data_IF_183052343018
#
_entry.id   IF_183052343018
#
_cell.length_a   1.000
_cell.length_b   1.000
_cell.length_c   1.000
_cell.angle_alpha   90.00
_cell.angle_beta   90.00
_cell.angle_gamma   90.00
#
_symmetry.space_group_name_H-M   'P 1'
#
loop_
_entity.id
_entity.type
_entity.pdbx_description
1 polymer ?
#
# COMPACT_ATOMS: atom_id res chain seq x y z
N UNK A 1 14.86 9.81 -40.11
CA UNK A 1 13.74 9.58 -39.25
C UNK A 1 13.25 8.27 -39.09
N UNK A 2 13.48 7.17 -39.79
CA UNK A 2 13.56 5.39 -39.72
C UNK A 2 14.45 5.07 -38.55
N UNK A 3 15.59 5.92 -38.42
CA UNK A 3 16.78 5.30 -37.68
C UNK A 3 16.27 5.85 -36.15
N UNK A 4 16.06 6.92 -36.20
CA UNK A 4 15.57 7.41 -34.68
C UNK A 4 14.35 7.05 -33.83
N UNK A 5 13.42 6.52 -35.28
CA UNK A 5 12.39 5.16 -34.36
C UNK A 5 12.35 4.41 -34.42
N UNK A 6 14.00 3.50 -34.98
CA UNK A 6 13.84 2.16 -34.56
C UNK A 6 14.87 2.36 -32.93
N UNK A 7 15.70 3.26 -33.09
CA UNK A 7 16.39 3.86 -31.80
C UNK A 7 15.88 3.76 -30.43
N UNK A 8 14.71 4.16 -30.67
CA UNK A 8 13.97 4.70 -29.56
C UNK A 8 12.91 3.58 -29.43
N UNK A 9 12.52 2.83 -30.27
CA UNK A 9 11.95 1.25 -30.27
C UNK A 9 13.07 0.23 -29.54
N UNK A 10 14.60 0.49 -29.54
CA UNK A 10 15.36 -0.51 -29.14
C UNK A 10 15.52 0.16 -27.53
N UNK A 11 15.43 0.85 -27.54
CA UNK A 11 15.38 1.24 -26.09
C UNK A 11 14.65 1.16 -25.23
N UNK A 12 13.21 1.36 -25.63
CA UNK A 12 12.34 0.79 -24.93
C UNK A 12 11.83 -0.54 -24.65
N UNK A 13 12.93 -1.41 -25.90
CA UNK A 13 12.38 -2.45 -25.06
C UNK A 13 13.69 -3.50 -24.59
N UNK A 14 15.36 -2.56 -24.58
CA UNK A 14 16.08 -2.75 -23.37
C UNK A 14 15.13 -2.13 -21.83
N UNK A 15 14.52 -1.19 -22.12
CA UNK A 15 14.16 -0.90 -20.82
C UNK A 15 12.96 -1.74 -19.95
N UNK A 16 12.33 -2.05 -21.02
CA UNK A 16 11.24 -3.47 -20.42
C UNK A 16 12.30 -4.54 -20.32
N UNK A 17 13.22 -4.81 -20.66
CA UNK A 17 13.98 -6.15 -20.65
C UNK A 17 14.72 -6.10 -18.93
N UNK A 18 15.39 -4.54 -18.77
CA UNK A 18 15.88 -4.30 -17.69
C UNK A 18 15.02 -4.58 -16.22
N UNK A 19 13.81 -4.51 -16.69
CA UNK A 19 12.09 -4.07 -15.56
C UNK A 19 12.19 -5.22 -15.63
N UNK A 20 12.28 -6.52 -15.92
CA UNK A 20 11.43 -7.77 -16.42
C UNK A 20 12.52 -9.30 -15.60
N UNK A 21 13.88 -8.87 -15.46
CA UNK A 21 14.54 -9.73 -14.66
C UNK A 21 14.39 -10.54 -13.28
N UNK A 22 13.94 -9.56 -12.56
CA UNK A 22 13.27 -9.68 -11.13
C UNK A 22 11.58 -9.80 -10.78
N UNK A 23 11.10 -9.48 -11.84
CA UNK A 23 9.59 -9.52 -11.66
C UNK A 23 9.02 -8.16 -10.89
N UNK A 24 7.31 -8.35 -10.60
CA UNK A 24 7.06 -6.86 -9.87
C UNK A 24 6.05 -7.48 -8.89
N UNK A 25 6.37 -6.70 -8.05
CA UNK A 25 4.70 -7.05 -6.66
C UNK A 25 3.68 -5.66 -7.50
N UNK A 26 2.33 -6.70 -7.38
CA UNK A 26 1.30 -5.91 -7.33
C UNK A 26 0.34 -5.95 -6.17
N UNK A 27 -0.13 -4.78 -5.43
CA UNK A 27 -1.29 -5.23 -4.86
C UNK A 27 -2.61 -4.17 -4.50
N UNK A 28 -3.70 -4.55 -4.38
CA UNK A 28 -4.88 -4.28 -3.76
C UNK A 28 -4.59 -3.26 -2.26
N UNK A 29 -4.59 -2.01 -2.35
CA UNK A 29 -4.62 -1.61 -0.38
C UNK A 29 -5.91 -1.46 -0.12
N UNK A 30 -6.58 -2.28 -0.12
CA UNK A 30 -7.86 -2.59 0.36
C UNK A 30 -8.66 -2.85 1.65
N UNK A 31 -7.82 -2.63 2.66
CA UNK A 31 -7.78 -1.92 3.89
C UNK A 31 -7.86 -1.23 4.77
N UNK A 32 -9.00 -0.84 5.41
CA UNK A 32 -9.33 0.72 5.81
C UNK A 32 -9.12 1.56 4.97
N UNK A 33 -8.83 3.03 5.08
CA UNK A 33 -8.80 4.56 4.50
C UNK A 33 -7.16 4.85 4.98
N UNK A 34 -7.04 6.10 4.20
CA UNK A 34 -5.56 6.21 3.67
C UNK A 34 -4.80 5.56 4.91
N UNK A 35 -4.81 6.26 6.20
CA UNK A 35 -3.95 5.84 7.64
C UNK A 35 -3.29 4.19 7.42
N UNK A 36 -4.60 3.38 7.66
CA UNK A 36 -4.00 2.11 7.19
C UNK A 36 -3.38 1.73 5.90
N UNK A 37 -3.72 2.21 4.91
CA UNK A 37 -3.34 1.46 3.39
C UNK A 37 -1.46 2.44 3.22
N UNK A 38 -1.33 3.56 4.34
CA UNK A 38 -0.04 4.37 4.17
C UNK A 38 0.89 3.28 5.18
N UNK A 39 0.13 2.88 6.01
CA UNK A 39 1.00 1.61 6.95
C UNK A 39 1.28 0.79 6.32
N UNK A 40 0.43 -0.21 5.82
CA UNK A 40 0.41 -1.17 4.90
C UNK A 40 1.42 -1.19 3.80
N UNK A 41 1.62 0.06 2.90
CA UNK A 41 2.63 0.83 1.97
C UNK A 41 3.67 0.33 2.61
N UNK A 42 4.20 0.69 3.90
CA UNK A 42 5.61 0.45 4.21
C UNK A 42 5.96 -0.74 4.76
N UNK A 43 5.04 -1.53 4.75
CA UNK A 43 5.24 -2.67 4.63
C UNK A 43 5.55 -3.35 3.43
N UNK A 44 4.55 -3.37 2.47
CA UNK A 44 5.06 -3.84 1.08
C UNK A 44 6.27 -3.18 0.37
N UNK A 45 6.73 -1.83 0.75
CA UNK A 45 7.71 -1.19 0.26
C UNK A 45 8.91 -2.46 0.33
N UNK A 46 8.69 -2.48 1.94
CA UNK A 46 10.04 -3.25 2.24
C UNK A 46 10.02 -4.94 1.87
N UNK A 47 8.31 -5.26 1.96
CA UNK A 47 8.53 -6.57 1.23
C UNK A 47 9.31 -6.80 -0.10
N UNK A 48 8.83 -5.62 -0.84
CA UNK A 48 9.00 -5.95 -2.27
C UNK A 48 10.82 -5.72 -2.49
N UNK A 49 11.51 -5.06 -1.44
CA UNK A 49 12.82 -4.87 -1.63
C UNK A 49 13.28 -6.07 -1.38
N UNK A 50 12.83 -6.90 0.29
CA UNK A 50 13.16 -8.07 0.42
C UNK A 50 13.55 -9.50 -0.88
N UNK A 51 12.20 -9.13 -1.55
CA UNK A 51 12.22 -10.42 -2.65
C UNK A 51 13.07 -9.39 -3.75
N UNK A 52 13.29 -8.74 -3.77
CA UNK A 52 14.29 -7.82 -5.17
C UNK A 52 13.16 -7.40 -6.32
N UNK A 53 11.64 -7.55 -6.30
CA UNK A 53 10.98 -7.19 -7.30
C UNK A 53 10.09 -5.92 -7.21
N UNK A 54 10.18 -5.62 -8.40
CA UNK A 54 9.41 -4.04 -8.68
C UNK A 54 8.60 -3.98 -7.95
N UNK A 55 8.19 -2.78 -7.25
CA UNK A 55 7.22 -2.57 -6.51
C UNK A 55 6.24 -1.52 -7.39
N UNK A 56 4.83 -2.13 -7.90
CA UNK A 56 3.81 -1.60 -8.60
C UNK A 56 2.94 -0.42 -7.68
N UNK A 57 3.20 0.75 -7.71
CA UNK A 57 2.90 1.55 -6.89
C UNK A 57 1.21 1.44 -6.82
N UNK A 58 0.55 1.11 -5.86
CA UNK A 58 -1.10 1.30 -6.34
C UNK A 58 -1.84 2.76 -6.31
N UNK A 59 -3.07 3.11 -6.79
CA UNK A 59 -3.79 4.02 -6.60
C UNK A 59 -4.13 4.13 -5.05
N UNK A 60 -4.62 5.45 -4.22
CA UNK A 60 -5.00 4.88 -3.03
C UNK A 60 -6.22 4.64 -3.55
N UNK A 61 -7.10 4.25 -2.32
CA UNK A 61 -8.21 4.28 -2.19
C UNK A 61 -9.39 4.86 -1.13
N UNK A 62 -10.34 5.79 -1.85
CA UNK A 62 -11.33 6.57 -1.40
C UNK A 62 -12.49 6.35 -1.25
N UNK A 63 -12.93 6.65 -0.19
CA UNK A 63 -14.56 6.55 0.17
C UNK A 63 -15.08 7.84 -0.21
N UNK A 64 -16.38 8.31 -0.83
CA UNK A 64 -16.86 9.09 -0.54
C UNK A 64 -18.02 9.26 -0.02
N UNK A 65 -18.86 9.92 0.77
CA UNK A 65 -20.14 9.99 1.29
C UNK A 65 -21.03 10.29 -0.12
N UNK A 66 -22.09 8.86 0.14
CA UNK A 66 -23.12 8.59 -1.58
C UNK A 66 -22.50 8.55 -2.70
N UNK A 67 -21.17 7.76 -2.20
CA UNK A 67 -20.69 7.13 -3.80
C UNK A 67 -20.88 5.70 -3.21
N UNK A 68 -21.27 4.81 -4.08
CA UNK A 68 -21.56 3.05 -3.62
C UNK A 68 -19.86 2.38 -4.12
N UNK A 69 -19.33 3.40 -4.56
CA UNK A 69 -17.89 2.90 -5.37
C UNK A 69 -16.72 3.86 -5.11
N UNK A 70 -15.67 3.05 -4.39
CA UNK A 70 -14.31 3.62 -4.02
C UNK A 70 -13.93 4.25 -5.25
N UNK A 71 -12.99 5.18 -4.87
CA UNK A 71 -12.45 5.77 -5.86
C UNK A 71 -10.91 5.90 -6.03
N UNK A 72 -9.93 5.40 -6.68
CA UNK A 72 -8.77 5.08 -7.09
C UNK A 72 -8.15 6.20 -7.43
N UNK A 73 -7.35 6.95 -6.80
CA UNK A 73 -6.39 8.47 -6.85
C UNK A 73 -5.19 7.40 -7.03
N UNK A 74 -4.57 8.62 -8.20
CA UNK A 74 -3.11 7.58 -8.50
C UNK A 74 -1.89 8.13 -7.63
N UNK A 75 -0.99 7.53 -7.52
CA UNK A 75 -0.43 7.46 -6.28
C UNK A 75 0.49 8.69 -6.05
N UNK A 76 0.84 9.17 -7.06
CA UNK A 76 1.47 10.67 -7.61
C UNK A 76 0.91 12.17 -7.39
N UNK A 77 -0.76 11.59 -7.23
CA UNK A 77 -1.52 12.40 -6.58
C UNK A 77 -0.66 13.34 -5.49
N UNK A 78 -0.11 12.42 -4.26
CA UNK A 78 0.04 12.85 -3.35
C UNK A 78 1.36 13.16 -2.93
N UNK A 79 2.19 11.73 -3.81
CA UNK A 79 3.71 11.51 -3.01
C UNK A 79 4.49 11.49 -4.85
N UNK A 80 5.71 12.02 -4.30
CA UNK A 80 6.71 11.98 -5.49
C UNK A 80 6.76 10.42 -5.78
N UNK A 81 7.48 10.03 -6.84
CA UNK A 81 7.61 8.63 -7.10
C UNK A 81 9.01 8.54 -7.25
N UNK A 82 9.92 9.57 -7.70
CA UNK A 82 11.47 9.75 -7.53
C UNK A 82 12.12 9.37 -6.15
N UNK A 83 11.40 9.67 -5.04
CA UNK A 83 11.86 9.83 -3.93
C UNK A 83 12.03 8.37 -3.12
N UNK A 84 10.74 7.46 -3.87
CA UNK A 84 10.90 6.32 -3.41
C UNK A 84 12.09 5.54 -4.44
N UNK A 85 11.73 5.61 -5.38
CA UNK A 85 12.95 5.24 -6.07
C UNK A 85 14.54 5.18 -5.60
N UNK A 86 14.49 6.22 -4.77
CA UNK A 86 16.19 6.03 -4.27
C UNK A 86 16.46 4.82 -3.17
N UNK A 87 15.28 4.14 -2.80
CA UNK A 87 15.28 3.22 -1.60
C UNK A 87 14.71 1.88 -2.54
N UNK A 88 13.94 1.75 -3.55
CA UNK A 88 13.78 0.29 -4.54
C UNK A 88 12.99 0.59 -5.83
N UNK A 89 13.06 -0.01 -6.37
CA UNK A 89 12.15 0.15 -7.50
C UNK A 89 11.00 -0.35 -7.47
N UNK A 90 10.30 0.86 -8.26
CA UNK A 90 8.88 1.55 -8.09
C UNK A 90 8.83 1.53 -9.46
N UNK A 91 6.95 1.34 -9.95
CA UNK A 91 6.56 2.00 -11.13
C UNK A 91 5.06 2.21 -10.61
N UNK A 92 3.98 3.33 -10.62
CA UNK A 92 2.67 3.26 -10.86
C UNK A 92 1.95 2.30 -11.58
N UNK A 93 0.91 2.11 -10.83
CA UNK A 93 0.16 1.14 -11.62
C UNK A 93 -0.01 1.38 -13.16
N UNK A 94 -0.52 2.95 -12.97
CA UNK A 94 -1.04 3.20 -14.46
C UNK A 94 -0.07 2.96 -15.69
N UNK A 95 1.30 3.56 -15.27
CA UNK A 95 2.19 2.83 -15.81
C UNK A 95 2.58 1.53 -16.07
N UNK A 96 2.80 0.43 -15.30
CA UNK A 96 2.60 -0.57 -15.41
C UNK A 96 2.12 -1.01 -16.13
N UNK A 97 0.34 -0.89 -16.08
CA UNK A 97 -0.21 -1.17 -16.87
C UNK A 97 -0.70 -1.13 -18.41
N UNK A 98 0.23 -0.01 -18.55
CA UNK A 98 -0.06 0.40 -20.18
C UNK A 98 1.28 -0.35 -20.67
N UNK A 99 2.36 -0.61 -20.18
CA UNK A 99 3.66 -0.49 -20.71
C UNK A 99 4.13 -1.75 -20.39
N UNK A 100 3.70 -2.07 -18.98
CA UNK A 100 4.47 -3.96 -19.00
C UNK A 100 3.68 -4.89 -18.90
N UNK A 101 1.99 -4.38 -18.46
CA UNK A 101 1.09 -5.84 -18.47
C UNK A 101 1.11 -6.23 -19.81
N UNK A 102 0.77 -5.75 -20.87
CA UNK A 102 0.38 -6.06 -22.16
C UNK A 102 1.26 -7.38 -22.18
N UNK A 103 2.71 -7.09 -22.24
CA UNK A 103 3.44 -8.22 -22.70
C UNK A 103 3.95 -9.33 -21.40
N UNK A 104 3.91 -8.88 -20.37
CA UNK A 104 4.77 -9.76 -19.14
C UNK A 104 3.57 -10.39 -18.82
N UNK A 105 2.41 -9.51 -18.25
CA UNK A 105 0.94 -9.94 -17.53
C UNK A 105 -0.11 -9.87 -18.50
N UNK A 106 -0.39 -10.79 -19.24
CA UNK A 106 -1.55 -10.64 -20.24
C UNK A 106 -2.88 -11.28 -19.49
N UNK A 107 -4.04 -11.10 -20.17
CA UNK A 107 -4.56 -11.67 -19.19
C UNK A 107 -5.21 -13.36 -18.76
N UNK A 108 -4.69 -14.04 -19.56
CA UNK A 108 -4.53 -15.62 -19.02
C UNK A 108 -3.59 -16.26 -18.36
N UNK A 109 -2.54 -15.27 -17.82
CA UNK A 109 -1.84 -14.86 -16.81
C UNK A 109 -2.02 -14.55 -15.54
N UNK A 110 -3.39 -13.64 -15.37
CA UNK A 110 -3.40 -12.90 -14.55
C UNK A 110 -3.48 -13.89 -13.09
N UNK A 111 -2.98 -14.52 -12.46
CA UNK A 111 -3.05 -15.21 -11.21
C UNK A 111 -3.13 -14.19 -9.77
N UNK A 112 -4.01 -14.36 -9.23
CA UNK A 112 -4.59 -13.50 -7.99
C UNK A 112 -3.55 -14.05 -6.47
N UNK A 113 -2.94 -13.39 -5.37
CA UNK A 113 -2.58 -14.30 -4.44
C UNK A 113 -3.07 -14.05 -3.19
N UNK A 114 -3.77 -14.90 -2.05
CA UNK A 114 -3.85 -14.91 -1.20
C UNK A 114 -3.49 -15.95 -0.64
N UNK A 115 -3.13 -15.88 1.21
CA UNK A 115 -2.93 -16.81 1.79
C UNK A 115 -3.40 -18.64 1.64
N UNK A 116 -5.10 -17.71 1.78
CA UNK A 116 -5.95 -19.53 1.60
C UNK A 116 -6.92 -18.66 0.97
N UNK A 117 -7.92 -20.09 0.34
CA UNK A 117 -9.07 -19.18 -0.17
C UNK A 117 -9.87 -18.75 0.67
N UNK A 118 -10.54 -17.82 0.02
CA UNK A 118 -11.38 -16.47 0.59
C UNK A 118 -12.79 -16.49 0.32
N UNK A 119 -13.97 -16.23 0.99
CA UNK A 119 -15.14 -16.27 0.88
C UNK A 119 -15.76 -15.65 -0.66
N UNK A 120 -16.51 -15.78 -1.27
CA UNK A 120 -17.19 -15.21 -2.48
C UNK A 120 -17.83 -16.12 -3.21
N UNK A 121 -18.23 -15.44 -4.74
CA UNK A 121 -18.84 -16.57 -5.34
C UNK A 121 -18.13 -17.73 -5.21
N UNK A 122 -16.51 -17.66 -6.31
CA UNK A 122 -16.57 -18.92 -6.54
C UNK A 122 -15.89 -19.57 -5.69
N UNK A 123 -15.78 -20.98 -5.61
CA UNK A 123 -14.99 -22.23 -4.55
C UNK A 123 -13.75 -22.00 -4.94
N UNK A 124 -12.64 -22.26 -4.30
CA UNK A 124 -11.34 -22.80 -4.09
C UNK A 124 -10.74 -21.43 -4.55
N UNK A 125 -11.39 -20.22 -4.54
CA UNK A 125 -11.14 -18.86 -5.13
C UNK A 125 -10.09 -17.85 -3.99
N UNK A 126 -9.12 -16.89 -4.15
CA UNK A 126 -9.18 -15.81 -3.98
C UNK A 126 -10.23 -14.55 -3.90
N UNK A 127 -11.27 -14.63 -4.46
CA UNK A 127 -12.53 -13.93 -4.67
C UNK A 127 -11.43 -12.65 -5.26
N UNK A 128 -10.94 -12.22 -5.48
CA UNK A 128 -9.93 -11.28 -5.64
C UNK A 128 -10.66 -10.03 -5.94
N UNK A 129 -11.94 -9.93 -6.16
CA UNK A 129 -12.42 -8.71 -6.57
C UNK A 129 -13.81 -8.57 -5.60
N UNK A 130 -14.43 -9.50 -4.95
CA UNK A 130 -15.17 -9.63 -4.28
C UNK A 130 -15.61 -8.59 -3.26
N UNK A 131 -16.87 -7.65 -3.79
CA UNK A 131 -17.40 -6.76 -2.81
C UNK A 131 -16.08 -5.03 -2.87
N UNK A 132 -16.26 -4.35 -1.97
CA UNK A 132 -15.81 -2.86 -2.02
C UNK A 132 -15.20 -2.78 -1.28
N UNK A 133 -13.18 -2.26 -1.69
CA UNK A 133 -13.09 -2.08 -1.99
C UNK A 133 -12.81 -3.08 -3.59
N UNK A 134 -12.66 -3.90 -3.10
CA UNK A 134 -11.71 -5.11 -4.14
C UNK A 134 -12.17 -5.18 -5.83
N UNK A 135 -13.80 -4.92 -6.29
CA UNK A 135 -13.68 -5.02 -7.58
C UNK A 135 -13.71 -3.85 -7.99
N UNK A 136 -13.79 -2.56 -7.56
CA UNK A 136 -13.59 -1.38 -8.21
C UNK A 136 -12.32 -1.33 -8.33
N UNK A 137 -11.17 -1.61 -7.48
CA UNK A 137 -9.63 -1.18 -7.66
C UNK A 137 -9.36 -1.72 -8.73
N UNK A 138 -9.75 -3.36 -9.34
CA UNK A 138 -9.36 -4.20 -10.10
C UNK A 138 -10.00 -3.79 -11.69
N UNK A 139 -10.83 -3.25 -11.29
CA UNK A 139 -12.28 -2.72 -12.48
C UNK A 139 -11.05 -1.74 -12.83
N UNK A 140 -10.65 -0.93 -12.03
CA UNK A 140 -9.84 0.93 -12.68
C UNK A 140 -9.36 0.23 -13.96
N UNK A 141 -8.66 -0.62 -13.86
CA UNK A 141 -7.56 -1.03 -15.22
C UNK A 141 -7.56 -2.40 -15.85
N UNK A 142 -8.69 -2.84 -15.86
CA UNK A 142 -9.59 -3.80 -16.34
C UNK A 142 -8.71 -5.24 -16.43
N UNK A 143 -8.34 -5.23 -15.07
CA UNK A 143 -8.44 -6.82 -14.42
C UNK A 143 -8.79 -7.59 -13.74
N UNK A 144 -8.92 -8.49 -14.74
CA UNK A 144 -9.13 -9.94 -14.68
C UNK A 144 -8.46 -11.27 -14.64
N UNK A 145 -8.48 -11.93 -13.51
CA UNK A 145 -8.31 -12.68 -12.99
C UNK A 145 -8.59 -14.31 -13.51
N UNK A 146 -7.27 -15.09 -13.82
CA UNK A 146 -7.72 -16.30 -14.63
C UNK A 146 -7.37 -17.61 -13.77
N UNK A 147 -6.83 -17.41 -12.07
CA UNK A 147 -6.69 -17.91 -11.35
C UNK A 147 -6.30 -17.40 -9.84
N UNK A 148 -6.12 -18.60 -8.99
CA UNK A 148 -5.92 -18.04 -7.61
C UNK A 148 -4.84 -18.83 -7.01
N UNK A 149 -3.99 -18.56 -6.61
CA UNK A 149 -2.66 -18.90 -5.99
C UNK A 149 -2.83 -18.65 -4.12
N UNK A 150 -2.44 -19.94 -3.64
CA UNK A 150 -2.15 -19.86 -2.38
C UNK A 150 -1.26 -19.96 -1.16
N UNK A 151 -0.87 -18.85 -1.24
CA UNK A 151 1.00 -18.76 -1.08
C UNK A 151 1.12 -19.42 1.13
N UNK A 152 0.09 -19.64 1.48
CA UNK A 152 0.35 -20.56 3.04
C UNK A 152 1.05 -21.09 2.45
N UNK A 153 2.17 -21.62 3.42
CA UNK A 153 2.40 -21.01 4.85
C UNK A 153 2.91 -19.98 5.00
N UNK A 154 3.35 -19.24 3.70
CA UNK A 154 4.56 -18.19 3.66
C UNK A 154 3.75 -16.98 4.50
N UNK A 155 4.64 -16.01 4.68
CA UNK A 155 4.14 -14.92 5.17
C UNK A 155 4.72 -13.38 5.31
N UNK A 156 5.10 -12.15 5.47
CA UNK A 156 5.21 -11.39 4.56
C UNK A 156 6.78 -10.61 5.49
N UNK A 157 7.18 -11.63 6.86
CA UNK A 157 8.19 -11.06 7.43
C UNK A 157 9.47 -11.00 6.71
N UNK A 158 9.96 -9.78 6.12
CA UNK A 158 11.20 -9.93 5.23
C UNK A 158 12.13 -10.14 6.43
N UNK A 159 12.29 -9.32 7.32
CA UNK A 159 13.27 -9.66 8.22
C UNK A 159 13.68 -10.35 8.70
N UNK A 160 12.98 -11.80 8.46
CA UNK A 160 13.94 -13.37 8.49
C UNK A 160 14.03 -14.34 7.02
N UNK A 161 15.57 -13.99 6.98
CA UNK A 161 16.14 -14.49 5.73
C UNK A 161 15.62 -15.59 5.23
N UNK A 162 15.14 -16.27 6.35
CA UNK A 162 14.73 -17.99 5.93
C UNK A 162 13.82 -17.70 5.08
N UNK A 163 12.69 -16.75 5.72
CA UNK A 163 11.33 -16.49 4.87
C UNK A 163 11.43 -15.88 3.66
N UNK A 164 12.57 -15.20 3.27
CA UNK A 164 12.59 -14.51 2.41
C UNK A 164 12.94 -15.51 1.04
N UNK A 165 13.81 -16.52 1.40
CA UNK A 165 14.78 -17.49 0.82
C UNK A 165 13.30 -18.53 0.01
N UNK A 166 12.48 -18.98 1.38
CA UNK A 166 11.30 -19.52 0.79
C UNK A 166 10.32 -18.80 -0.46
N UNK A 167 9.82 -17.36 -0.54
CA UNK A 167 9.48 -17.20 -1.29
C UNK A 167 10.18 -16.96 -2.42
N UNK A 168 11.39 -16.39 -2.75
CA UNK A 168 11.96 -16.99 -3.41
C UNK A 168 12.35 -17.75 -4.67
N UNK A 169 12.18 -19.37 -3.73
CA UNK A 169 12.32 -20.30 -4.05
C UNK A 169 10.65 -20.52 -4.62
N UNK A 170 9.56 -20.53 -4.03
CA UNK A 170 8.24 -21.05 -4.14
C UNK A 170 8.02 -20.00 -5.58
N UNK A 171 8.56 -18.67 -5.69
CA UNK A 171 8.21 -17.86 -6.86
C UNK A 171 9.13 -16.92 -7.32
N UNK A 172 10.01 -17.96 -8.22
CA UNK A 172 10.95 -17.41 -9.10
C UNK A 172 10.63 -16.43 -10.19
N UNK A 173 11.06 -15.34 -10.38
CA UNK A 173 10.70 -14.27 -11.40
C UNK A 173 10.40 -14.51 -12.62
N UNK A 174 11.06 -15.74 -13.44
CA UNK A 174 11.12 -16.37 -14.75
C UNK A 174 9.78 -17.30 -14.94
N UNK A 175 9.17 -17.85 -13.68
CA UNK A 175 7.72 -18.41 -13.66
C UNK A 175 6.63 -17.69 -13.81
N UNK A 176 6.93 -16.42 -12.44
CA UNK A 176 6.29 -15.80 -11.53
C UNK A 176 6.66 -13.79 -11.65
N UNK A 177 6.36 -13.83 -12.95
CA UNK A 177 6.84 -12.54 -13.37
C UNK A 177 5.74 -11.56 -12.33
N UNK A 178 5.10 -11.87 -12.15
CA UNK A 178 4.07 -10.73 -11.36
C UNK A 178 3.20 -11.45 -10.30
N UNK A 179 3.57 -11.19 -8.77
CA UNK A 179 2.87 -11.45 -7.63
C UNK A 179 1.64 -10.16 -7.53
N UNK A 180 0.51 -10.73 -7.98
CA UNK A 180 -0.88 -9.55 -7.50
C UNK A 180 -1.47 -10.25 -6.66
N UNK A 181 -1.18 -9.44 -5.40
CA UNK A 181 -2.09 -9.78 -3.85
C UNK A 181 -3.45 -8.97 -3.74
N UNK A 182 -4.21 -10.32 -3.21
CA UNK A 182 -5.71 -9.31 -3.16
C UNK A 182 -5.63 -8.12 -2.04
N UNK A 183 -4.47 -8.06 -1.04
CA UNK A 183 -4.42 -7.02 0.13
C UNK A 183 -2.94 -6.75 0.00
N UNK A 184 -2.64 -5.75 0.96
CA UNK A 184 -0.68 -6.07 0.60
C UNK A 184 -0.26 -6.47 1.45
N UNK A 185 0.73 -7.32 0.96
CA UNK A 185 1.60 -8.30 1.45
C UNK A 185 2.51 -7.66 2.73
N UNK A 186 1.56 -7.05 3.88
CA UNK A 186 2.28 -6.35 4.77
C UNK A 186 1.41 -6.85 6.55
N UNK A 187 1.96 -6.07 7.15
CA UNK A 187 1.30 -6.59 8.56
C UNK A 187 0.62 -4.94 8.71
N UNK A 188 -0.25 -4.92 9.95
CA UNK A 188 -1.18 -3.66 10.36
C UNK A 188 -1.22 -4.26 11.84
N UNK A 189 -0.59 -3.11 12.53
CA UNK A 189 0.31 -2.18 12.38
C UNK A 189 1.42 -2.28 11.55
N UNK A 190 1.96 -1.42 11.32
CA UNK A 190 3.21 -1.38 10.52
C UNK A 190 4.39 -2.49 11.14
N UNK A 191 5.01 -3.15 11.09
CA UNK A 191 6.34 -3.57 11.84
C UNK A 191 7.64 -2.64 11.81
N UNK A 192 7.70 -2.40 13.26
CA UNK A 192 8.96 -1.22 14.05
C UNK A 192 9.74 -0.72 12.45
N UNK A 193 10.27 -1.94 12.10
CA UNK A 193 11.52 -2.01 11.26
C UNK A 193 11.27 -1.78 10.44
N UNK A 194 9.95 -0.82 9.84
CA UNK A 194 9.43 -0.50 8.67
C UNK A 194 9.17 0.77 8.78
N UNK A 195 8.80 1.28 10.05
CA UNK A 195 8.59 3.11 10.61
C UNK A 195 9.29 3.68 9.46
N UNK A 196 10.89 3.51 9.69
CA UNK A 196 11.38 4.26 8.99
C UNK A 196 11.46 4.69 7.28
N UNK A 197 10.88 3.89 7.01
CA UNK A 197 10.70 3.92 5.51
C UNK A 197 9.73 5.23 4.83
N UNK A 198 9.15 6.04 5.78
CA UNK A 198 8.27 7.07 5.80
C UNK A 198 8.67 8.19 4.86
N UNK A 199 10.23 8.11 5.68
CA UNK A 199 11.23 9.18 4.92
C UNK A 199 11.16 9.23 3.05
N UNK A 200 10.73 8.22 2.48
CA UNK A 200 11.05 8.44 1.07
C UNK A 200 9.22 8.64 0.55
N UNK A 201 8.78 8.69 1.57
CA UNK A 201 7.25 9.18 1.00
C UNK A 201 7.38 10.81 1.54
N UNK A 202 7.94 11.43 0.09
CA UNK A 202 7.62 13.10 0.17
C UNK A 202 6.71 13.75 -0.63
N UNK A 203 5.72 14.60 -0.27
CA UNK A 203 4.66 15.20 -0.80
C UNK A 203 5.05 15.85 -2.40
N UNK A 204 4.24 15.66 -3.04
CA UNK A 204 4.03 16.51 -4.11
C UNK A 204 4.25 17.63 -4.16
N UNK A 205 3.99 18.17 -5.40
CA UNK A 205 4.82 20.01 -5.49
C UNK A 205 3.01 20.84 -5.44
N UNK A 206 2.46 19.65 -5.39
CA UNK A 206 0.89 20.00 -5.38
C UNK A 206 0.43 20.38 -3.64
N UNK A 207 0.49 19.39 -3.64
CA UNK A 207 0.02 19.37 -2.03
C UNK A 207 1.16 20.17 -1.15
N UNK A 208 2.70 20.34 -1.60
CA UNK A 208 3.19 20.97 -1.14
C UNK A 208 3.27 22.52 -1.02
N UNK A 209 2.69 22.83 -2.02
CA UNK A 209 2.43 24.21 -2.61
C UNK A 209 0.86 24.85 -1.80
N UNK A 210 0.12 23.85 -1.90
CA UNK A 210 -1.38 23.88 -0.67
C UNK A 210 -1.32 24.07 0.53
N UNK A 211 -0.08 23.17 1.22
CA UNK A 211 0.06 23.23 2.29
C UNK A 211 0.96 24.70 2.71
N UNK A 212 1.82 25.33 1.94
CA UNK A 212 2.69 26.52 2.16
C UNK A 212 1.47 27.57 2.17
N UNK A 213 0.33 27.34 0.93
CA UNK A 213 -0.39 28.80 0.73
C UNK A 213 -0.97 28.82 2.29
N UNK A 214 -1.80 27.55 2.65
CA UNK A 214 -2.50 27.62 3.52
C UNK A 214 -1.93 28.12 5.00
N UNK A 215 -0.76 27.73 4.94
CA UNK A 215 -0.01 28.34 6.66
C UNK A 215 0.60 29.72 6.18
N UNK A 216 0.55 30.19 4.98
CA UNK A 216 1.16 31.42 4.70
C UNK A 216 -0.49 32.61 5.15
N UNK A 217 -1.20 32.10 4.55
CA UNK A 217 -2.58 32.43 4.55
C UNK A 217 -2.97 32.48 6.05
N UNK A 218 -2.91 32.00 6.73
CA UNK A 218 -4.07 31.37 7.99
C UNK A 218 -3.06 31.28 9.61
N UNK A 219 -2.06 31.70 9.13
CA UNK A 219 -0.91 31.20 10.63
C UNK A 219 -0.12 31.82 10.43
N UNK A 220 -0.16 33.28 10.19
CA UNK A 220 0.90 34.29 10.46
C UNK A 220 0.90 34.45 11.83
N UNK A 221 2.19 34.95 11.88
CA UNK A 221 2.62 35.56 13.05
C UNK A 221 3.59 34.85 14.35
N UNK A 222 4.14 33.64 14.03
CA UNK A 222 4.88 33.05 15.01
C UNK A 222 4.58 31.12 14.23
N UNK A 223 5.25 30.68 16.07
CA UNK A 223 5.44 29.03 15.19
C UNK A 223 3.94 28.62 16.09
N UNK A 224 3.31 27.43 15.31
CA UNK A 224 1.73 27.00 15.40
C UNK A 224 2.00 25.48 16.02
N UNK A 225 0.52 24.97 16.98
CA UNK A 225 0.04 23.77 16.94
C UNK A 225 -0.48 23.22 16.63
N UNK A 226 -0.45 22.12 16.03
CA UNK A 226 -0.83 21.52 14.91
C UNK A 226 -1.85 20.04 15.72
N UNK A 227 -3.21 19.88 15.89
CA UNK A 227 -3.82 18.59 16.70
C UNK A 227 -4.48 18.16 15.95
N UNK A 228 -4.53 16.98 15.70
CA UNK A 228 -5.30 16.30 14.92
C UNK A 228 -6.53 15.31 16.27
N UNK A 229 -7.93 15.82 15.72
CA UNK A 229 -9.06 15.70 16.87
C UNK A 229 -9.89 14.61 15.96
N UNK A 230 -9.80 13.42 16.23
CA UNK A 230 -9.97 12.02 16.10
C UNK A 230 -11.24 11.21 16.28
N UNK A 231 -12.45 12.13 16.30
CA UNK A 231 -13.16 12.28 17.59
C UNK A 231 -14.60 12.04 16.84
N UNK A 232 -14.87 11.59 15.04
CA UNK A 232 -15.91 10.75 14.81
C UNK A 232 -16.39 9.64 15.34
N UNK A 233 -17.86 9.04 14.83
CA UNK A 233 -18.81 8.75 15.52
C UNK A 233 -17.87 6.91 15.27
N UNK A 234 -18.05 6.58 14.14
CA UNK A 234 -16.63 5.66 14.13
C UNK A 234 -15.93 5.08 14.91
N UNK A 235 -15.17 6.20 15.48
CA UNK A 235 -13.62 6.20 16.10
C UNK A 235 -14.45 6.21 17.77
N UNK A 236 -15.35 6.41 18.14
CA UNK A 236 -16.12 6.65 19.36
C UNK A 236 -16.43 4.80 19.46
N UNK A 237 -16.99 4.76 18.62
CA UNK A 237 -17.37 2.71 18.73
C UNK A 237 -16.07 2.14 18.97
N UNK A 238 -15.28 2.73 17.99
CA UNK A 238 -13.81 1.36 17.91
C UNK A 238 -13.20 1.57 19.20
N UNK A 239 -13.14 3.15 20.26
CA UNK A 239 -12.68 3.33 21.23
C UNK A 239 -12.95 2.79 22.35
N UNK A 240 -14.16 1.79 22.34
CA UNK A 240 -15.03 0.73 23.58
C UNK A 240 -14.04 -0.05 23.15
N UNK A 241 -13.50 -0.60 22.31
CA UNK A 241 -12.89 -2.07 22.39
C UNK A 241 -11.22 -1.88 23.36
N UNK A 242 -10.47 -0.54 23.57
CA UNK A 242 -9.54 -0.32 24.34
C UNK A 242 -9.28 -1.39 25.26
N UNK A 243 -10.14 -1.91 25.88
CA UNK A 243 -10.19 -3.00 26.91
C UNK A 243 -9.96 -4.37 26.27
N UNK A 244 -9.92 -4.62 24.94
CA UNK A 244 -10.23 -5.79 24.41
C UNK A 244 -8.75 -6.38 23.80
N UNK A 245 -8.10 -4.93 23.59
CA UNK A 245 -6.89 -4.86 22.59
C UNK A 245 -6.25 -3.75 23.30
N UNK A 246 -5.18 -3.85 23.73
CA UNK A 246 -3.45 -3.71 24.20
C UNK A 246 -3.09 -2.78 22.80
N UNK A 247 -2.98 -3.45 22.02
CA UNK A 247 -2.32 -2.93 20.92
C UNK A 247 -3.21 -2.41 19.74
N UNK A 248 -4.34 -1.47 19.38
CA UNK A 248 -5.07 -1.06 18.57
C UNK A 248 -4.49 -0.14 18.00
N UNK A 249 -4.65 -0.57 16.64
CA UNK A 249 -4.33 0.16 15.58
C UNK A 249 -3.00 0.74 15.38
N UNK A 250 -2.90 1.82 15.45
CA UNK A 250 -1.52 2.22 15.54
C UNK A 250 -1.10 2.95 16.97
N UNK A 251 -1.80 2.54 18.36
CA UNK A 251 -1.39 2.67 19.20
C UNK A 251 0.16 2.50 20.15
N UNK A 252 0.51 1.25 19.39
CA UNK A 252 2.53 0.83 19.22
C UNK A 252 3.19 1.98 19.33
N UNK A 253 2.55 2.98 18.41
CA UNK A 253 3.43 4.43 18.39
C UNK A 253 3.90 4.86 19.57
N UNK A 254 2.90 4.66 20.85
CA UNK A 254 3.18 5.72 21.77
C UNK A 254 2.71 4.71 22.90
N UNK A 255 2.77 3.55 23.05
CA UNK A 255 2.56 2.61 24.01
C UNK A 255 3.83 1.37 23.83
N UNK A 256 4.13 1.60 22.75
CA UNK A 256 5.92 0.63 22.22
C UNK A 256 5.04 -0.96 21.72
N UNK A 257 5.53 -1.60 21.05
CA UNK A 257 5.43 -2.84 20.20
C UNK A 257 5.39 -4.28 20.77
N UNK A 258 5.32 -3.83 22.60
CA UNK A 258 5.44 -4.64 23.15
C UNK A 258 4.49 -4.31 24.34
N UNK A 259 3.92 -2.69 24.73
CA UNK A 259 3.34 -1.85 25.63
C UNK A 259 4.57 -1.88 26.63
N UNK A 260 5.46 -1.59 25.89
CA UNK A 260 6.69 -1.35 26.98
C UNK A 260 6.52 -0.15 27.96
N UNK A 261 6.06 0.91 28.00
CA UNK A 261 5.07 2.13 28.22
C UNK A 261 4.06 2.55 28.62
N UNK A 262 3.41 1.19 29.01
CA UNK A 262 1.83 0.62 29.78
C UNK A 262 0.99 0.70 28.63
N UNK A 263 -0.46 0.61 28.78
CA UNK A 263 -1.51 -0.05 28.23
C UNK A 263 -2.01 1.36 28.22
N UNK A 264 -3.00 1.03 26.46
CA UNK A 264 -3.79 2.04 26.00
C UNK A 264 -4.55 2.40 26.61
N UNK A 265 -5.02 3.54 27.06
CA UNK A 265 -6.22 4.08 28.00
C UNK A 265 -7.07 4.69 27.38
N UNK A 266 -8.53 4.87 27.59
CA UNK A 266 -9.50 5.39 26.65
C UNK A 266 -9.26 6.86 26.12
N UNK A 267 -8.77 7.56 27.25
CA UNK A 267 -8.35 9.24 27.08
C UNK A 267 -7.37 9.22 26.24
N UNK A 268 -6.43 8.17 25.72
CA UNK A 268 -5.49 7.75 24.87
C UNK A 268 -6.24 7.93 23.66
N UNK A 269 -7.28 7.28 23.81
CA UNK A 269 -8.08 6.86 22.15
C UNK A 269 -9.08 7.83 21.50
N UNK A 270 -10.08 8.61 23.02
CA UNK A 270 -11.12 9.25 22.78
C UNK A 270 -10.37 10.37 23.84
N UNK A 271 -9.65 11.53 23.92
CA UNK A 271 -9.95 12.68 24.80
C UNK A 271 -11.13 13.05 24.62
N UNK A 272 -11.23 13.90 26.14
CA UNK A 272 -12.29 14.38 26.53
C UNK A 272 -12.08 16.11 26.40
N UNK A 273 -12.70 17.15 25.83
CA UNK A 273 -12.54 18.22 25.88
C UNK A 273 -11.93 19.35 27.21
N UNK A 274 -11.44 18.23 28.13
CA UNK A 274 -10.79 19.24 29.40
C UNK A 274 -9.42 18.52 29.05
N UNK A 275 -9.40 17.15 28.37
CA UNK A 275 -7.72 16.59 28.11
C UNK A 275 -7.29 17.42 27.13
N UNK A 276 -7.95 18.37 26.40
CA UNK A 276 -7.61 19.09 24.79
C UNK A 276 -7.40 20.31 24.96
N UNK A 277 -8.36 21.00 26.14
CA UNK A 277 -8.38 22.71 26.25
C UNK A 277 -8.12 22.59 28.13
N UNK A 278 -6.86 23.15 28.10
CA UNK A 278 -6.52 23.95 29.11
C UNK A 278 -7.02 25.32 29.41
#
# INVERSE_FOLDING_TARGET
MLLFRYLILALNILSIYCYNENGFIVYCPCMGRFGNQADNFLGALAFSKGLNRTLVLPPWVEYRFGEPKSIQVPFDTYFKVETLSTYHNVITMEKFMKEMAPVIWPVTKRISFCYTQRMGEQENSCNAKSGNPFGPFWDTFDIEFSYSEFYGPLNYDVHNKAMVEKWKQKYPPNHWPVLAFTGAPASFPVQKENVHLQKYLSWSDDISNKSRQFIKKNMGGGGFLGLHLRNGQDWVKACQHVHDSTMLFAAPQCVGYKNERGPLTISMCLPQPDDIIK
#
